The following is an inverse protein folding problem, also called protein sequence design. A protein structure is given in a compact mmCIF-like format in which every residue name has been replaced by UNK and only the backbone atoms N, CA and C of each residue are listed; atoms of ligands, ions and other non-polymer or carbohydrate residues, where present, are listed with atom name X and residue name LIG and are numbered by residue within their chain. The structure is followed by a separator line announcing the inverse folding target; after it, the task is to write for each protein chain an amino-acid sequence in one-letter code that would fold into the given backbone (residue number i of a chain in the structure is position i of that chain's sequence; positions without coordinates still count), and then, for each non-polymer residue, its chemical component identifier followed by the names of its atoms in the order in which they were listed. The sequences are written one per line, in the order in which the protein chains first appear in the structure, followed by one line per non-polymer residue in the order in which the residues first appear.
data_IF_114876645401
#
_entry.id   IF_114876645401
#
_cell.length_a   1.000
_cell.length_b   1.000
_cell.length_c   1.000
_cell.angle_alpha   90.00
_cell.angle_beta   90.00
_cell.angle_gamma   90.00
#
_symmetry.space_group_name_H-M   'P 1'
#
loop_
_entity.id
_entity.type
_entity.pdbx_description
1 polymer ?
#
# COMPACT_ATOMS: atom_id res chain seq x y z
N UNK A 1 18.22 14.77 -31.06
CA UNK A 1 17.23 13.39 -31.85
C UNK A 1 16.52 12.94 -31.41
N UNK A 2 15.13 13.02 -32.31
CA UNK A 2 13.37 12.68 -32.09
C UNK A 2 13.07 11.36 -32.28
N UNK A 3 11.94 11.07 -31.87
CA UNK A 3 11.66 9.64 -31.59
C UNK A 3 10.95 9.07 -32.65
N UNK A 4 11.13 9.78 -33.61
CA UNK A 4 10.51 8.86 -34.99
C UNK A 4 11.92 8.57 -36.37
N UNK A 5 12.53 8.60 -35.74
CA UNK A 5 13.95 7.61 -36.11
C UNK A 5 13.87 6.07 -36.02
N UNK A 6 13.38 5.90 -34.64
CA UNK A 6 13.36 4.43 -34.09
C UNK A 6 12.24 3.35 -34.54
N UNK A 7 10.74 4.07 -35.17
CA UNK A 7 10.26 3.34 -35.73
C UNK A 7 9.96 2.41 -37.28
N UNK A 8 11.67 3.16 -37.79
CA UNK A 8 11.41 2.76 -39.60
C UNK A 8 12.63 1.50 -39.94
N UNK A 9 12.71 0.40 -38.37
CA UNK A 9 14.09 -0.38 -38.18
C UNK A 9 13.19 -1.65 -38.21
N UNK A 10 11.66 -2.21 -38.28
CA UNK A 10 10.88 -2.87 -38.26
C UNK A 10 9.87 -3.22 -39.22
N UNK A 11 10.72 -3.35 -40.59
CA UNK A 11 9.92 -3.71 -41.32
C UNK A 11 10.70 -4.46 -42.32
N UNK A 12 11.06 -5.90 -42.36
CA UNK A 12 11.92 -6.51 -43.31
C UNK A 12 11.95 -8.07 -43.00
N UNK A 13 11.52 -8.83 -43.94
CA UNK A 13 11.47 -10.34 -43.99
C UNK A 13 10.24 -11.23 -43.22
N UNK A 14 9.05 -11.01 -43.97
CA UNK A 14 8.38 -12.23 -44.36
C UNK A 14 8.24 -12.29 -45.92
N UNK A 15 8.29 -12.82 -46.72
CA UNK A 15 7.93 -13.52 -48.54
C UNK A 15 7.09 -14.39 -47.60
N UNK A 16 5.89 -14.96 -48.63
CA UNK A 16 5.26 -15.26 -49.14
C UNK A 16 5.48 -16.90 -48.88
N UNK A 17 4.33 -17.63 -48.92
CA UNK A 17 4.10 -19.34 -49.84
C UNK A 17 3.02 -19.96 -49.06
N UNK A 18 2.37 -20.25 -50.11
CA UNK A 18 1.17 -21.31 -50.12
C UNK A 18 0.12 -21.64 -49.00
N UNK A 19 -1.10 -21.85 -49.64
CA UNK A 19 -2.39 -22.33 -49.33
C UNK A 19 -2.35 -24.02 -48.58
N UNK A 20 -3.69 -24.11 -48.09
CA UNK A 20 -4.59 -25.18 -47.88
C UNK A 20 -4.23 -26.01 -46.70
N UNK A 21 -4.91 -26.21 -45.89
CA UNK A 21 -6.03 -27.44 -45.36
C UNK A 21 -5.75 -27.19 -43.78
N UNK A 22 -6.74 -27.00 -42.75
CA UNK A 22 -7.00 -27.46 -41.61
C UNK A 22 -6.81 -28.64 -40.56
N UNK A 23 -6.43 -27.94 -39.39
CA UNK A 23 -6.74 -28.82 -38.43
C UNK A 23 -6.58 -28.08 -37.15
N UNK A 24 -7.81 -27.98 -36.35
CA UNK A 24 -8.12 -28.47 -35.17
C UNK A 24 -7.57 -26.81 -34.18
N UNK A 25 -8.77 -26.06 -33.12
CA UNK A 25 -8.49 -25.12 -32.06
C UNK A 25 -7.72 -26.09 -30.70
N UNK A 26 -6.34 -25.46 -30.41
CA UNK A 26 -5.71 -26.01 -29.42
C UNK A 26 -6.08 -25.25 -28.63
N UNK A 27 -6.73 -25.20 -27.67
CA UNK A 27 -7.19 -24.72 -26.11
C UNK A 27 -5.81 -25.02 -24.94
N UNK A 28 -4.41 -24.26 -25.59
CA UNK A 28 -3.24 -24.23 -24.44
C UNK A 28 -3.68 -23.38 -23.60
N UNK A 29 -4.38 -23.54 -22.32
CA UNK A 29 -4.00 -22.69 -21.58
C UNK A 29 -2.88 -22.43 -20.10
N UNK A 30 -1.88 -21.92 -20.64
CA UNK A 30 -0.20 -21.23 -20.23
C UNK A 30 -1.13 -20.65 -19.08
N UNK A 31 -0.49 -21.98 -17.79
CA UNK A 31 -0.50 -21.61 -16.83
C UNK A 31 0.77 -20.65 -16.54
N UNK A 32 0.10 -19.16 -15.87
CA UNK A 32 1.65 -18.11 -15.29
C UNK A 32 2.19 -18.96 -14.25
N UNK A 33 3.52 -19.45 -14.36
CA UNK A 33 4.45 -20.05 -13.36
C UNK A 33 5.10 -19.06 -12.42
N UNK A 34 4.42 -18.93 -11.31
CA UNK A 34 4.97 -17.88 -10.44
C UNK A 34 6.72 -18.26 -10.31
N UNK A 35 7.31 -17.31 -10.97
CA UNK A 35 8.52 -16.82 -11.06
C UNK A 35 9.27 -16.86 -9.18
N UNK A 36 9.68 -17.61 -8.57
CA UNK A 36 9.90 -17.78 -7.48
C UNK A 36 11.07 -17.87 -7.14
N UNK A 37 12.15 -17.02 -7.81
CA UNK A 37 13.39 -16.77 -7.67
C UNK A 37 13.98 -16.92 -6.29
N UNK A 38 14.31 -17.31 -5.30
CA UNK A 38 14.76 -17.13 -4.17
C UNK A 38 16.42 -17.08 -4.08
N UNK A 39 16.65 -15.62 -4.17
CA UNK A 39 17.63 -14.74 -3.85
C UNK A 39 18.73 -15.64 -2.26
N UNK A 40 19.09 -15.59 -2.65
CA UNK A 40 19.61 -16.37 -1.03
C UNK A 40 20.43 -15.19 -0.35
N UNK A 41 19.98 -14.44 0.86
CA UNK A 41 20.87 -14.16 1.78
C UNK A 41 20.29 -12.60 2.21
N UNK A 42 18.86 -12.39 2.97
CA UNK A 42 18.85 -10.77 3.18
C UNK A 42 17.55 -11.74 4.32
N UNK A 43 17.41 -10.96 5.70
CA UNK A 43 16.03 -11.89 6.33
C UNK A 43 14.84 -9.97 5.94
N UNK A 44 14.78 -10.05 5.08
CA UNK A 44 14.21 -9.53 4.41
C UNK A 44 12.01 -9.14 4.56
N UNK A 45 12.04 -8.74 5.63
CA UNK A 45 10.43 -9.01 5.98
C UNK A 45 9.25 -8.79 4.64
N UNK A 46 8.89 -10.09 5.01
CA UNK A 46 7.04 -10.44 4.02
C UNK A 46 6.60 -9.63 4.25
N UNK A 47 5.70 -8.74 3.06
CA UNK A 47 4.78 -7.93 3.40
C UNK A 47 3.48 -8.96 2.50
N UNK A 48 3.63 -9.96 1.83
CA UNK A 48 2.28 -10.29 1.29
C UNK A 48 1.13 -10.50 2.51
N UNK A 49 -0.36 -10.33 1.56
CA UNK A 49 -1.22 -10.19 2.28
C UNK A 49 -1.98 -9.18 2.48
N UNK A 50 -3.36 -8.98 3.79
CA UNK A 50 -3.60 -7.49 3.73
C UNK A 50 -3.62 -7.22 5.23
N UNK A 51 -3.91 -5.63 5.00
CA UNK A 51 -3.75 -4.76 6.70
C UNK A 51 -4.44 -4.02 6.41
N UNK A 52 -5.42 -3.91 7.03
CA UNK A 52 -6.45 -2.74 7.60
C UNK A 52 -5.37 -1.90 8.13
N UNK A 53 -5.49 -0.45 7.77
CA UNK A 53 -5.27 0.88 8.40
C UNK A 53 -6.18 1.29 9.46
N UNK A 54 -5.97 0.40 10.58
CA UNK A 54 -6.76 1.22 11.53
C UNK A 54 -6.42 2.13 12.04
N UNK A 55 -8.14 2.85 12.11
CA UNK A 55 -8.76 4.04 13.03
C UNK A 55 -8.05 4.44 14.37
N UNK A 56 -7.73 5.57 14.39
CA UNK A 56 -7.90 6.12 15.95
C UNK A 56 -9.17 6.00 16.58
N UNK A 57 -9.24 5.85 18.47
CA UNK A 57 -10.30 5.62 18.46
C UNK A 57 -9.88 6.73 19.68
N UNK A 58 -11.10 7.58 19.94
CA UNK A 58 -11.58 9.04 20.45
C UNK A 58 -12.65 8.93 21.74
N UNK A 59 -12.87 9.68 22.84
CA UNK A 59 -14.10 10.11 23.46
C UNK A 59 -15.13 11.11 23.21
N UNK A 60 -16.09 11.19 23.72
CA UNK A 60 -16.81 12.48 23.20
C UNK A 60 -15.97 13.94 23.67
N UNK A 61 -15.01 13.75 24.45
CA UNK A 61 -14.69 14.76 24.38
C UNK A 61 -12.53 15.15 23.24
N UNK A 62 -12.80 14.32 22.18
CA UNK A 62 -11.84 13.90 21.44
C UNK A 62 -10.54 13.76 21.92
N UNK A 63 -10.14 13.24 23.26
CA UNK A 63 -9.02 12.44 24.31
C UNK A 63 -9.31 10.76 23.80
N UNK A 64 -8.06 10.38 23.33
CA UNK A 64 -7.89 8.99 22.78
C UNK A 64 -8.44 7.76 23.65
N UNK A 65 -8.84 7.14 23.03
CA UNK A 65 -9.95 6.34 24.17
C UNK A 65 -8.58 5.20 23.67
N UNK A 66 -8.01 4.29 24.49
CA UNK A 66 -7.20 3.17 23.91
C UNK A 66 -7.98 1.95 24.37
N UNK A 67 -9.34 2.23 25.69
CA UNK A 67 -9.79 1.03 25.76
C UNK A 67 -10.85 0.25 24.55
N UNK A 68 -11.63 0.90 23.62
CA UNK A 68 -11.97 0.83 22.55
C UNK A 68 -11.21 0.91 21.35
N UNK A 69 -10.24 1.36 21.32
CA UNK A 69 -9.19 0.81 20.38
C UNK A 69 -8.68 -0.51 20.75
N UNK A 70 -8.66 -1.18 21.78
CA UNK A 70 -8.80 -2.61 22.30
C UNK A 70 -10.12 -3.06 21.85
N UNK A 71 -10.98 -3.02 22.08
CA UNK A 71 -11.86 -3.77 21.65
C UNK A 71 -11.87 -3.80 20.11
N UNK A 72 -11.62 -2.77 19.49
CA UNK A 72 -11.84 -3.07 17.54
C UNK A 72 -10.40 -4.26 17.59
N UNK A 73 -9.38 -3.96 17.91
CA UNK A 73 -8.45 -4.89 18.04
C UNK A 73 -8.60 -6.81 18.20
N UNK A 74 -9.35 -7.05 18.84
CA UNK A 74 -9.20 -8.32 19.80
C UNK A 74 -10.77 -8.34 17.80
N UNK A 75 -11.51 -7.27 17.63
CA UNK A 75 -11.94 -8.31 16.14
C UNK A 75 -11.26 -7.90 14.62
N UNK A 76 -10.42 -7.24 15.31
CA UNK A 76 -9.15 -7.46 13.91
C UNK A 76 -8.68 -8.48 14.08
N UNK A 77 -7.96 -9.06 14.61
CA UNK A 77 -7.38 -10.07 15.29
C UNK A 77 -7.91 -11.47 14.68
N UNK A 78 -9.58 -11.34 14.84
CA UNK A 78 -10.03 -12.32 14.63
C UNK A 78 -9.64 -13.03 12.88
N UNK A 79 -9.25 -11.56 12.18
CA UNK A 79 -9.24 -12.09 10.59
C UNK A 79 -7.90 -12.56 10.61
N UNK A 80 -7.95 -12.93 9.18
CA UNK A 80 -6.13 -13.76 8.67
C UNK A 80 -5.46 -12.23 8.13
N UNK A 81 -5.41 -11.42 8.62
CA UNK A 81 -4.57 -10.30 8.07
C UNK A 81 -3.21 -10.65 8.23
N UNK A 82 -2.47 -10.12 7.36
CA UNK A 82 -0.80 -9.98 7.63
C UNK A 82 -0.30 -9.70 8.78
N UNK A 83 -1.02 -8.10 8.84
CA UNK A 83 -0.62 -7.05 10.20
C UNK A 83 -1.78 -5.99 10.01
N UNK A 84 -1.28 -5.24 10.86
CA UNK A 84 -2.36 -3.61 10.89
C UNK A 84 -1.04 -2.48 10.43
N UNK A 85 -1.81 -1.70 10.04
CA UNK A 85 -0.97 -0.54 9.94
C UNK A 85 -1.33 0.73 10.71
N UNK A 86 -0.91 0.71 11.67
CA UNK A 86 -1.01 1.95 12.69
C UNK A 86 -0.75 3.10 12.22
N UNK A 87 -1.29 4.42 11.93
CA UNK A 87 -1.11 5.41 12.15
C UNK A 87 -1.04 6.11 10.48
N UNK A 88 -1.40 5.25 9.69
CA UNK A 88 -1.69 5.36 8.32
C UNK A 88 -2.68 6.47 8.00
N UNK A 89 -3.23 7.26 7.08
CA UNK A 89 -4.17 8.08 6.93
C UNK A 89 -5.09 8.13 8.12
N UNK A 90 -5.91 7.01 7.64
CA UNK A 90 -7.86 6.36 8.52
C UNK A 90 -7.32 6.68 9.76
N UNK A 91 -5.73 6.42 10.53
CA UNK A 91 -5.49 6.66 12.01
C UNK A 91 -5.42 8.43 12.18
N UNK A 92 -5.42 9.07 11.45
CA UNK A 92 -5.62 10.38 11.69
C UNK A 92 -3.86 11.11 12.17
N UNK A 93 -3.19 10.68 11.75
CA UNK A 93 -1.81 10.84 12.42
C UNK A 93 -1.37 12.26 12.62
N UNK A 94 -2.09 13.22 11.66
CA UNK A 94 -1.95 14.79 12.01
C UNK A 94 -2.41 15.59 12.82
N UNK A 95 -3.76 14.78 13.72
CA UNK A 95 -4.48 15.08 14.93
C UNK A 95 -3.92 14.67 15.69
N UNK A 96 -2.85 13.76 16.21
CA UNK A 96 -2.23 13.42 17.24
C UNK A 96 -0.95 14.24 17.64
N UNK A 97 -0.57 14.03 18.70
CA UNK A 97 0.98 14.38 18.80
C UNK A 97 1.74 13.04 19.02
N UNK A 98 2.92 13.38 18.98
CA UNK A 98 4.21 12.70 19.13
C UNK A 98 4.03 11.91 20.20
N UNK A 99 3.75 11.98 20.97
CA UNK A 99 3.75 11.00 22.56
C UNK A 99 2.57 10.45 22.44
N UNK A 100 1.59 10.85 21.91
CA UNK A 100 -0.02 9.82 21.63
C UNK A 100 0.05 9.02 20.33
N UNK A 101 0.57 9.16 19.10
CA UNK A 101 0.87 8.28 18.46
C UNK A 101 2.20 7.31 18.61
N UNK A 102 2.96 7.20 19.75
CA UNK A 102 3.81 6.82 20.51
C UNK A 102 2.86 5.42 21.16
N UNK A 103 2.07 6.12 22.38
CA UNK A 103 0.86 5.58 23.12
C UNK A 103 0.35 4.37 22.36
N UNK A 104 -0.45 4.78 21.29
CA UNK A 104 -1.86 4.36 20.46
C UNK A 104 -0.38 3.05 19.54
N UNK A 105 0.92 2.99 19.73
CA UNK A 105 1.64 2.35 18.80
C UNK A 105 1.67 0.70 20.18
N UNK A 106 2.13 1.58 21.29
CA UNK A 106 2.66 0.58 22.17
C UNK A 106 1.80 -0.12 22.80
N UNK A 107 0.75 0.52 22.95
CA UNK A 107 -1.05 -0.41 23.38
C UNK A 107 -1.32 -1.48 22.29
N UNK A 108 -1.51 -1.20 20.95
CA UNK A 108 -1.73 -2.08 19.92
C UNK A 108 -0.47 -3.53 19.88
N UNK A 109 0.84 -2.45 20.09
CA UNK A 109 1.71 -4.21 20.04
C UNK A 109 1.81 -4.88 21.24
N UNK A 110 1.08 -4.16 22.39
CA UNK A 110 1.12 -5.04 23.99
C UNK A 110 -0.26 -6.21 23.50
N UNK A 111 -1.31 -5.82 22.18
CA UNK A 111 -1.97 -6.69 22.34
C UNK A 111 -1.90 -7.60 21.23
N UNK A 112 -1.12 -6.88 19.35
CA UNK A 112 -0.97 -7.99 18.77
C UNK A 112 -0.44 -9.00 18.81
N UNK A 113 0.02 -10.17 18.18
CA UNK A 113 0.59 -11.15 18.23
C UNK A 113 1.95 -11.03 17.30
N UNK A 114 3.01 -11.53 17.87
CA UNK A 114 4.47 -11.30 17.43
C UNK A 114 4.72 -11.99 16.13
N UNK A 115 3.81 -12.70 15.24
CA UNK A 115 3.43 -13.44 14.34
C UNK A 115 2.58 -12.37 13.33
N UNK A 116 1.95 -11.38 13.68
CA UNK A 116 1.41 -10.33 12.92
C UNK A 116 2.11 -9.44 12.77
N UNK A 117 2.75 -8.53 11.82
CA UNK A 117 3.34 -7.22 11.40
C UNK A 117 2.31 -6.53 11.88
N UNK A 118 3.28 -5.21 12.18
CA UNK A 118 2.75 -3.65 12.74
C UNK A 118 3.79 -2.62 11.54
N UNK A 119 3.01 -2.32 10.75
CA UNK A 119 3.45 -0.88 9.91
C UNK A 119 3.37 0.22 10.73
N UNK A 120 4.21 1.03 11.16
CA UNK A 120 3.38 1.96 12.15
C UNK A 120 3.76 3.40 10.72
N UNK A 121 3.12 4.40 10.57
CA UNK A 121 3.50 5.40 10.17
C UNK A 121 4.02 6.38 11.17
N UNK A 122 5.17 6.78 10.10
CA UNK A 122 6.33 8.10 10.80
C UNK A 122 6.62 8.97 10.05
N UNK A 123 5.95 9.18 9.03
CA UNK A 123 6.10 10.08 8.03
C UNK A 123 5.80 11.68 8.80
N UNK A 124 6.81 12.79 8.47
CA UNK A 124 6.45 14.01 8.68
C UNK A 124 6.65 14.90 7.84
N UNK A 125 6.69 16.00 8.01
CA UNK A 125 7.24 16.55 6.90
C UNK A 125 8.53 17.35 6.68
N UNK A 126 9.24 16.95 8.11
CA UNK A 126 10.34 17.40 8.22
C UNK A 126 11.21 16.18 8.16
N UNK A 127 12.58 15.82 7.17
CA UNK A 127 13.63 14.71 7.34
C UNK A 127 13.87 14.55 8.99
N UNK A 128 14.32 15.21 9.91
CA UNK A 128 15.03 14.54 10.78
C UNK A 128 13.51 14.65 11.73
N UNK A 129 12.49 15.42 11.73
CA UNK A 129 11.44 14.53 12.66
C UNK A 129 10.76 13.16 12.14
N UNK A 130 10.76 13.24 10.74
CA UNK A 130 10.48 11.66 10.75
C UNK A 130 10.99 10.32 10.99
N UNK A 131 12.44 11.15 11.12
CA UNK A 131 13.70 9.97 11.03
C UNK A 131 13.64 9.91 13.18
N UNK A 132 13.28 10.85 13.82
CA UNK A 132 13.16 11.17 15.23
C UNK A 132 12.05 10.15 15.47
N UNK A 133 10.74 10.66 14.95
CA UNK A 133 9.33 9.75 15.10
C UNK A 133 9.73 8.15 14.43
N UNK A 134 10.35 7.55 13.38
CA UNK A 134 10.54 6.55 13.12
C UNK A 134 11.15 5.84 14.44
N UNK A 135 12.38 6.20 14.98
CA UNK A 135 12.86 5.36 16.14
C UNK A 135 12.29 5.27 17.10
N UNK A 136 11.02 6.19 17.36
CA UNK A 136 10.51 6.31 18.59
C UNK A 136 9.04 5.20 18.41
N UNK A 137 8.72 4.64 16.71
CA UNK A 137 8.00 3.51 16.44
C UNK A 137 8.26 2.49 16.57
N UNK A 138 10.14 2.50 16.06
CA UNK A 138 10.48 1.08 16.58
C UNK A 138 10.63 0.93 18.02
N UNK A 139 11.10 1.89 18.71
CA UNK A 139 11.21 1.28 20.23
C UNK A 139 10.20 0.86 21.07
N UNK A 140 9.03 1.48 19.90
CA UNK A 140 7.41 1.07 20.58
C UNK A 140 7.12 0.19 19.97
N UNK A 141 7.76 -0.53 19.33
CA UNK A 141 7.37 -1.73 18.56
C UNK A 141 7.09 -2.31 17.04
N UNK A 142 7.25 -1.45 16.62
CA UNK A 142 6.82 -1.54 14.23
C UNK A 142 8.19 -2.68 14.19
N UNK A 143 7.39 -2.81 13.20
CA UNK A 143 8.40 -4.03 12.84
C UNK A 143 8.39 -3.62 11.57
N UNK A 144 8.03 -2.18 11.00
CA UNK A 144 8.37 -1.59 9.60
C UNK A 144 7.92 0.15 10.08
N UNK A 145 8.38 0.35 9.41
CA UNK A 145 7.92 1.84 9.30
C UNK A 145 7.22 2.55 7.80
N UNK A 146 6.02 3.14 7.83
CA UNK A 146 5.16 3.44 6.75
C UNK A 146 5.34 5.24 6.50
N UNK A 147 5.90 5.75 5.44
CA UNK A 147 6.35 6.76 6.08
C UNK A 147 5.93 7.84 4.12
N UNK A 148 5.09 8.42 4.71
CA UNK A 148 4.14 9.60 3.68
C UNK A 148 5.47 10.56 3.02
N UNK A 149 5.45 10.66 1.73
CA UNK A 149 5.91 11.43 1.02
C UNK A 149 5.24 13.16 1.80
N UNK A 150 6.64 14.01 2.13
CA UNK A 150 6.37 15.68 2.26
C UNK A 150 5.56 16.19 1.58
N UNK A 151 4.60 16.76 1.90
CA UNK A 151 3.60 17.00 0.56
C UNK A 151 3.62 19.06 1.20
N UNK A 152 3.94 19.41 2.57
CA UNK A 152 3.49 20.91 2.29
C UNK A 152 3.90 21.70 1.59
N UNK A 153 5.36 21.45 1.05
CA UNK A 153 6.24 22.07 -0.10
C UNK A 153 6.40 21.52 -1.34
N UNK A 154 4.94 20.88 -1.68
CA UNK A 154 4.83 20.35 -3.08
C UNK A 154 5.71 20.87 -4.20
N UNK A 155 6.26 22.08 -4.93
CA UNK A 155 6.46 23.12 -5.77
C UNK A 155 8.03 22.68 -5.61
N UNK A 156 8.51 22.45 -4.83
CA UNK A 156 9.70 21.84 -3.96
C UNK A 156 10.52 20.30 -3.95
N UNK A 157 9.42 19.68 -4.01
CA UNK A 157 9.64 18.50 -3.45
C UNK A 157 9.91 17.53 -4.66
N UNK A 158 10.84 17.50 -5.50
CA UNK A 158 11.20 17.16 -6.69
C UNK A 158 11.55 15.74 -6.07
N UNK A 159 12.20 15.15 -7.13
CA UNK A 159 12.25 13.31 -7.12
C UNK A 159 13.67 13.12 -6.55
N UNK A 160 15.00 14.14 -7.00
CA UNK A 160 16.23 14.13 -6.12
C UNK A 160 15.82 14.35 -4.24
N UNK A 161 15.06 15.71 -4.42
CA UNK A 161 14.35 15.95 -2.73
C UNK A 161 13.83 15.08 -2.12
N UNK A 162 12.93 14.36 -2.75
CA UNK A 162 12.30 12.90 -2.13
C UNK A 162 13.43 11.93 -2.06
N UNK A 163 14.03 11.46 -3.13
CA UNK A 163 15.05 10.49 -2.48
C UNK A 163 15.87 11.03 -1.62
N UNK A 164 16.55 11.70 -1.50
CA UNK A 164 16.97 12.18 -0.15
C UNK A 164 16.55 11.84 0.92
N UNK A 165 15.59 12.65 1.21
CA UNK A 165 14.36 12.64 2.69
C UNK A 165 14.52 11.10 2.60
N UNK A 166 13.84 10.27 1.63
CA UNK A 166 13.98 8.72 1.97
C UNK A 166 14.88 7.81 2.37
N UNK A 167 16.38 8.06 1.95
CA UNK A 167 17.76 7.84 1.81
C UNK A 167 18.09 8.26 3.62
N UNK A 168 17.84 9.21 3.93
CA UNK A 168 18.38 10.18 5.35
C UNK A 168 17.55 9.05 6.20
N UNK A 169 16.51 8.78 5.87
CA UNK A 169 15.58 8.32 6.82
C UNK A 169 15.29 6.87 7.56
N UNK A 170 16.04 5.53 6.06
CA UNK A 170 16.50 4.20 5.84
C UNK A 170 17.30 4.21 6.46
N UNK A 171 18.60 4.96 5.94
CA UNK A 171 20.02 5.03 6.49
C UNK A 171 19.68 5.14 8.45
N UNK A 172 18.80 5.79 8.72
CA UNK A 172 19.09 6.27 10.37
C UNK A 172 17.52 5.30 10.25
N UNK A 173 16.86 4.50 10.05
CA UNK A 173 15.86 4.00 10.63
C UNK A 173 16.52 2.25 11.42
N UNK A 174 15.91 1.99 12.73
CA UNK A 174 16.18 0.44 13.13
C UNK A 174 15.73 -0.59 12.68
N UNK A 175 14.36 0.09 11.59
CA UNK A 175 13.81 -1.15 11.03
C UNK A 175 13.40 -0.98 9.80
N UNK A 176 12.67 -1.63 8.98
CA UNK A 176 12.49 -1.35 6.99
C UNK A 176 11.57 -0.31 7.05
N UNK A 177 11.91 0.66 5.91
CA UNK A 177 10.75 1.64 5.74
C UNK A 177 9.87 0.88 4.30
N UNK A 178 8.79 1.18 4.64
CA UNK A 178 8.20 1.25 3.28
C UNK A 178 7.59 2.31 2.75
N UNK A 179 8.28 2.83 1.95
CA UNK A 179 7.39 4.28 1.02
C UNK A 179 6.01 4.22 0.60
N UNK A 180 5.56 5.42 0.63
CA UNK A 180 4.00 5.57 0.87
C UNK A 180 3.67 7.06 0.02
N UNK A 181 3.38 6.68 -1.49
CA UNK A 181 2.39 7.89 -2.28
C UNK A 181 1.11 7.54 -2.08
N UNK A 182 0.59 8.69 -1.56
CA UNK A 182 -0.75 8.93 -1.07
C UNK A 182 -1.30 10.13 -1.80
N UNK A 183 -1.56 10.31 -3.15
CA UNK A 183 -1.72 11.76 -3.75
C UNK A 183 -3.45 12.00 -3.65
N UNK A 184 -3.84 10.90 -3.14
CA UNK A 184 -5.30 11.57 -3.16
C UNK A 184 -5.36 12.53 -1.26
N UNK A 185 -4.47 12.17 -0.68
CA UNK A 185 -4.25 13.65 0.50
C UNK A 185 -3.03 14.45 0.28
N UNK A 186 -2.28 14.02 -0.41
CA UNK A 186 -0.86 14.96 -0.28
C UNK A 186 -0.81 15.97 -1.36
N UNK A 187 -1.57 15.68 -2.66
CA UNK A 187 -1.61 15.99 -4.13
C UNK A 187 -0.34 16.09 -4.76
N UNK A 188 0.66 14.83 -4.57
CA UNK A 188 2.19 14.48 -5.45
C UNK A 188 1.60 13.05 -4.97
N UNK A 189 2.27 12.82 -6.41
CA UNK A 189 2.55 11.40 -6.76
C UNK A 189 3.73 11.59 -6.40
N UNK A 190 4.47 9.76 -5.91
CA UNK A 190 5.66 9.53 -5.70
C UNK A 190 6.17 9.30 -6.54
N UNK A 191 7.50 9.63 -7.68
CA UNK A 191 7.59 9.81 -8.98
C UNK A 191 7.96 8.16 -8.80
N UNK A 192 8.00 7.23 -10.45
CA UNK A 192 8.85 6.07 -10.63
C UNK A 192 10.55 6.30 -10.76
N UNK A 193 10.63 6.45 -11.36
CA UNK A 193 12.25 6.76 -11.07
C UNK A 193 12.94 6.73 -9.42
N UNK A 194 12.34 8.00 -8.55
CA UNK A 194 12.41 7.90 -7.64
C UNK A 194 11.82 6.46 -6.67
N UNK A 195 11.54 5.96 -6.57
CA UNK A 195 10.36 4.49 -6.07
C UNK A 195 11.71 3.61 -6.85
N UNK A 196 11.71 3.78 -7.92
CA UNK A 196 13.39 2.90 -8.66
C UNK A 196 14.59 3.01 -8.05
N UNK A 197 14.88 4.00 -7.68
CA UNK A 197 15.92 4.57 -7.19
C UNK A 197 15.96 4.18 -5.64
N UNK A 198 14.69 4.14 -4.79
CA UNK A 198 14.72 4.06 -3.47
C UNK A 198 15.07 2.18 -3.45
N UNK A 199 14.26 1.58 -4.25
CA UNK A 199 14.35 0.16 -4.78
C UNK A 199 15.45 -0.63 -4.31
N UNK A 200 16.87 0.50 -4.24
CA UNK A 200 17.98 -0.54 -4.59
C UNK A 200 18.69 -0.52 -3.12
N UNK A 201 17.91 -0.02 -1.66
CA UNK A 201 18.50 0.58 -0.67
C UNK A 201 18.20 -0.63 0.09
N UNK A 202 18.71 -0.99 0.68
CA UNK A 202 18.67 -2.34 1.89
C UNK A 202 18.12 -2.43 2.72
N UNK A 203 17.40 -1.07 3.47
CA UNK A 203 16.45 -1.01 4.08
C UNK A 203 14.96 -0.19 3.84
N UNK A 204 14.95 -0.29 2.63
CA UNK A 204 13.71 0.34 1.63
C UNK A 204 12.90 -1.56 1.28
N UNK A 205 11.84 -1.52 1.58
CA UNK A 205 11.39 -3.20 1.44
C UNK A 205 10.46 -2.75 0.62
N UNK A 206 9.84 -1.99 0.37
CA UNK A 206 8.28 -1.41 -0.78
C UNK A 206 7.82 -0.42 -0.35
N UNK A 207 7.10 0.02 -1.11
CA UNK A 207 5.93 0.94 -1.25
C UNK A 207 4.52 0.16 -0.91
N UNK A 208 3.77 1.33 -0.50
CA UNK A 208 2.56 0.90 -0.66
C UNK A 208 1.54 2.50 -1.58
N UNK A 209 1.51 2.65 -2.74
CA UNK A 209 0.60 3.10 -3.91
C UNK A 209 -0.60 3.28 -3.67
N UNK A 210 -1.37 4.20 -3.31
CA UNK A 210 -2.63 4.60 -3.01
C UNK A 210 -3.18 5.34 -4.26
N UNK A 211 -2.36 5.38 -5.26
CA UNK A 211 -3.02 6.88 -6.66
C UNK A 211 -3.88 5.89 -7.42
N UNK A 212 -3.91 3.97 -7.19
CA UNK A 212 -5.16 3.59 -7.88
C UNK A 212 -4.27 3.27 -9.59
N UNK A 213 -3.01 3.76 -10.29
CA UNK A 213 -2.89 3.95 -11.47
C UNK A 213 -1.68 2.48 -11.15
N UNK A 214 -2.90 1.57 -11.53
CA UNK A 214 -2.50 -0.12 -11.84
C UNK A 214 -1.04 -0.14 -13.44
N UNK A 215 -0.87 0.71 -14.15
CA UNK A 215 -0.05 0.90 -15.13
C UNK A 215 1.25 1.41 -13.80
N UNK A 216 1.14 1.87 -13.40
CA UNK A 216 1.89 2.83 -12.29
C UNK A 216 3.18 0.97 -11.75
N UNK A 217 2.09 0.72 -10.82
CA UNK A 217 2.27 -0.52 -10.24
C UNK A 217 2.94 -1.47 -11.02
N UNK A 218 2.29 -2.01 -12.00
CA UNK A 218 3.05 -2.80 -13.05
C UNK A 218 4.33 -2.26 -12.98
N UNK A 219 4.65 -1.28 -13.42
CA UNK A 219 5.72 -0.72 -13.67
C UNK A 219 6.89 -0.62 -12.43
N UNK A 220 6.89 0.12 -11.46
CA UNK A 220 7.26 -0.53 -10.48
C UNK A 220 7.50 -1.62 -10.09
N UNK A 221 6.50 -2.51 -10.27
CA UNK A 221 6.99 -4.46 -10.09
C UNK A 221 7.89 -5.04 -10.70
N UNK A 222 7.88 -4.14 -12.59
CA UNK A 222 9.09 -4.71 -13.66
C UNK A 222 10.16 -4.23 -13.05
N UNK A 223 10.44 -2.76 -13.25
CA UNK A 223 11.34 -2.15 -12.58
C UNK A 223 12.56 -2.35 -11.40
N UNK A 224 12.05 -3.30 -10.28
CA UNK A 224 12.39 -3.56 -8.74
C UNK A 224 12.35 -5.11 -8.94
N UNK A 225 12.25 -5.71 -10.22
CA UNK A 225 12.18 -7.38 -9.73
C UNK A 225 13.52 -7.76 -9.32
N UNK A 226 14.81 -7.11 -9.33
CA UNK A 226 15.98 -7.78 -8.98
C UNK A 226 16.16 -6.68 -7.64
N UNK A 227 15.10 -6.48 -7.21
CA UNK A 227 15.52 -6.22 -5.77
C UNK A 227 14.53 -6.53 -4.46
N UNK A 228 14.56 -6.80 -3.23
CA UNK A 228 14.00 -7.12 -2.22
C UNK A 228 12.66 -6.20 -1.98
N UNK A 229 11.94 -5.89 -2.85
CA UNK A 229 10.83 -4.78 -2.61
C UNK A 229 9.37 -4.95 -3.58
N UNK A 230 8.81 -4.84 -2.55
CA UNK A 230 7.35 -5.28 -2.78
C UNK A 230 6.38 -3.68 -2.43
N UNK A 231 5.13 -4.64 -3.88
CA UNK A 231 4.16 -3.14 -3.90
C UNK A 231 2.96 -3.53 -3.40
N UNK A 232 2.03 -3.13 -2.36
CA UNK A 232 1.15 -2.61 -1.67
C UNK A 232 0.14 -2.21 -2.26
N UNK A 233 -1.18 -2.66 -2.68
CA UNK A 233 -2.23 -1.80 -3.32
C UNK A 233 -2.56 -1.00 -1.78
N UNK A 234 -2.69 0.24 -1.86
CA UNK A 234 -3.61 1.46 -1.32
C UNK A 234 -4.80 1.83 -1.17
N UNK A 235 -5.81 0.97 -1.39
CA UNK A 235 -7.17 0.72 -1.85
C UNK A 235 -7.80 -0.73 -2.12
N UNK A 236 -8.75 -1.13 -1.14
CA UNK A 236 -9.84 -2.49 -2.04
C UNK A 236 -10.11 -2.12 -3.14
N UNK A 237 -10.43 -0.95 -3.77
CA UNK A 237 -11.14 -0.78 -5.15
C UNK A 237 -10.38 -1.41 -6.34
N UNK A 238 -8.62 -1.41 -5.84
CA UNK A 238 -8.27 -1.96 -7.33
C UNK A 238 -6.90 -2.65 -6.45
N UNK A 239 -7.09 -3.48 -5.61
CA UNK A 239 -6.86 -4.58 -5.17
C UNK A 239 -6.49 -6.03 -5.99
N UNK A 240 -7.86 -6.39 -6.84
CA UNK A 240 -7.42 -7.43 -7.70
C UNK A 240 -6.75 -7.44 -9.27
N UNK A 241 -6.65 -5.66 -9.72
CA UNK A 241 -5.77 -5.64 -10.59
C UNK A 241 -4.78 -5.71 -10.15
N UNK A 242 -3.95 -4.74 -9.32
CA UNK A 242 -2.99 -4.37 -8.63
C UNK A 242 -2.31 -6.27 -8.08
N UNK A 243 -2.82 -7.12 -7.87
CA UNK A 243 -2.42 -8.22 -7.20
C UNK A 243 -2.07 -9.39 -8.51
N UNK A 244 -2.57 -8.92 -9.45
CA UNK A 244 -3.03 -9.80 -11.22
C UNK A 244 -1.46 -8.82 -11.61
N UNK A 245 -1.14 -8.03 -11.29
CA UNK A 245 0.51 -6.87 -11.99
C UNK A 245 0.81 -7.48 -11.32
N UNK A 246 1.06 -7.91 -10.07
CA UNK A 246 2.52 -8.70 -9.36
C UNK A 246 2.74 -8.01 -8.07
N UNK A 247 1.72 -6.83 -7.68
CA UNK A 247 1.24 -6.40 -6.04
C UNK A 247 1.80 -7.85 -5.01
N UNK A 248 1.67 -7.89 -3.79
CA UNK A 248 1.85 -8.82 -3.40
C UNK A 248 0.88 -8.84 -2.43
N UNK A 249 -0.06 -7.44 -2.15
CA UNK A 249 -0.87 -7.31 -1.17
C UNK A 249 -1.42 -6.02 -1.14
N UNK A 250 -2.48 -6.01 0.09
CA UNK A 250 -2.85 -4.05 0.28
C UNK A 250 -2.75 -3.79 1.66
N UNK A 251 -3.20 -2.83 1.38
CA UNK A 251 -3.22 -1.40 2.98
C UNK A 251 -4.76 -1.11 2.84
N UNK A 252 -6.03 -1.34 3.27
CA UNK A 252 -7.23 -1.18 2.63
C UNK A 252 -7.84 -0.87 3.42
N UNK A 253 -8.66 0.57 3.71
CA UNK A 253 -9.30 1.09 4.67
C UNK A 253 -10.43 -0.26 5.22
N UNK A 254 -11.26 -0.26 3.87
CA UNK A 254 -12.36 -0.97 4.00
C UNK A 254 -12.59 -2.64 4.85
N UNK A 255 -10.95 -3.23 4.89
CA UNK A 255 -10.52 -4.17 5.98
C UNK A 255 -10.98 -3.69 7.07
N UNK A 256 -11.55 -2.63 7.77
CA UNK A 256 -11.51 -2.57 8.96
C UNK A 256 -13.13 -3.28 9.45
N UNK A 257 -13.66 -3.32 8.06
CA UNK A 257 -15.29 -3.45 8.45
C UNK A 257 -15.87 -5.53 7.26
N UNK A 258 -15.08 -4.84 6.20
CA UNK A 258 -14.98 -6.09 5.73
C UNK A 258 -14.04 -7.28 5.32
N UNK A 259 -13.58 -7.33 6.38
CA UNK A 259 -11.80 -7.62 6.61
C UNK A 259 -11.69 -9.41 6.32
N UNK A 260 -13.18 -10.28 6.06
CA UNK A 260 -12.99 -11.43 5.63
C UNK A 260 -13.52 -11.40 4.05
N UNK A 261 -13.68 -10.86 3.65
CA UNK A 261 -14.24 -10.40 1.79
C UNK A 261 -12.86 -9.91 1.20
N UNK A 262 -12.17 -8.61 1.64
CA UNK A 262 -10.74 -8.12 1.60
C UNK A 262 -9.85 -9.51 1.35
N UNK A 263 -10.05 -9.87 2.11
CA UNK A 263 -8.71 -11.27 2.67
C UNK A 263 -9.29 -12.37 1.38
N UNK A 264 -10.43 -12.52 1.28
CA UNK A 264 -10.70 -13.22 0.51
C UNK A 264 -10.04 -13.00 -1.37
N UNK A 265 -10.85 -11.68 -1.36
CA UNK A 265 -9.91 -11.19 -2.76
C UNK A 265 -9.01 -11.47 -2.89
N UNK A 266 -7.81 -10.96 -1.80
CA UNK A 266 -6.64 -10.99 -1.66
C UNK A 266 -6.29 -12.46 -1.84
N UNK A 267 -6.48 -13.67 -1.43
CA UNK A 267 -6.38 -15.19 -1.50
C UNK A 267 -7.08 -15.60 -3.06
N UNK A 268 -7.64 -15.04 -3.41
CA UNK A 268 -8.46 -15.75 -4.72
C UNK A 268 -7.63 -15.14 -6.23
N UNK A 269 -6.99 -13.47 -5.88
CA UNK A 269 -6.28 -12.84 -6.74
C UNK A 269 -4.82 -13.69 -6.93
N UNK A 270 -4.17 -13.54 -5.47
CA UNK A 270 -2.75 -14.78 -5.82
C UNK A 270 -2.83 -15.63 -6.33
N UNK A 271 -4.32 -17.13 -5.90
CA UNK A 271 -4.10 -18.07 -6.39
C UNK A 271 -4.63 -18.24 -7.89
N UNK A 272 -4.78 -17.05 -8.28
CA UNK A 272 -4.81 -17.36 -9.91
C UNK A 272 -6.60 -17.94 -10.50
N UNK A 273 -7.16 -17.42 -9.54
CA UNK A 273 -8.54 -17.62 -9.53
C UNK A 273 -9.34 -16.60 -10.14
N UNK A 274 -9.20 -16.13 -11.42
CA UNK A 274 -9.94 -14.82 -11.42
C UNK A 274 -11.42 -14.18 -12.23
N UNK A 275 -12.06 -15.23 -12.11
CA UNK A 275 -13.34 -14.78 -12.44
C UNK A 275 -14.00 -15.10 -11.04
N UNK A 276 -13.59 -15.62 -10.09
CA UNK A 276 -14.18 -15.24 -8.71
C UNK A 276 -13.46 -14.27 -8.05
N UNK A 277 -12.17 -14.20 -8.41
CA UNK A 277 -11.38 -12.75 -7.94
C UNK A 277 -12.53 -11.06 -8.86
N UNK A 278 -12.68 -11.16 -9.40
CA UNK A 278 -13.56 -10.53 -10.23
C UNK A 278 -15.01 -10.26 -9.99
N UNK A 279 -15.62 -11.01 -9.70
CA UNK A 279 -16.64 -10.80 -8.99
C UNK A 279 -16.78 -10.65 -7.99
N UNK A 280 -15.85 -10.48 -6.89
CA UNK A 280 -15.87 -10.10 -5.43
C UNK A 280 -15.22 -8.68 -5.77
N UNK A 281 -14.64 -8.64 -6.38
CA UNK A 281 -13.81 -7.02 -6.56
C UNK A 281 -14.84 -6.00 -6.98
N UNK A 282 -15.76 -6.76 -7.45
CA UNK A 282 -16.65 -5.02 -8.45
C UNK A 282 -17.92 -5.86 -7.18
N UNK A 283 -18.09 -6.24 -6.55
CA UNK A 283 -18.68 -6.09 -4.97
C UNK A 283 -18.49 -5.17 -4.30
N UNK A 284 -16.92 -5.40 -4.29
CA UNK A 284 -16.23 -4.49 -3.21
C UNK A 284 -16.38 -2.93 -3.49
N UNK A 285 -16.29 -2.85 -4.76
CA UNK A 285 -16.34 -1.09 -5.39
C UNK A 285 -17.09 -0.28 -4.48
N UNK A 286 -18.41 -0.63 -4.42
CA UNK A 286 -19.61 0.55 -3.69
C UNK A 286 -19.36 0.35 -2.49
N UNK A 287 -18.85 -0.78 -1.66
CA UNK A 287 -19.26 -0.48 -0.15
C UNK A 287 -17.36 0.38 0.14
N UNK A 288 -16.37 0.11 -0.66
CA UNK A 288 -14.88 1.01 -0.68
C UNK A 288 -15.33 2.84 -0.62
N UNK A 289 -16.00 3.22 -1.64
CA UNK A 289 -16.52 4.18 -2.40
C UNK A 289 -17.55 4.89 -0.97
N UNK A 290 -18.39 4.01 -0.34
CA UNK A 290 -19.34 4.45 0.84
C UNK A 290 -18.03 4.89 2.18
N UNK A 291 -17.27 4.21 2.12
CA UNK A 291 -16.34 4.35 3.17
C UNK A 291 -15.80 5.64 2.98
N UNK A 292 -15.54 6.12 2.07
CA UNK A 292 -14.38 7.51 1.71
C UNK A 292 -15.61 8.68 1.84
N UNK A 293 -16.80 8.08 1.81
CA UNK A 293 -18.03 9.05 1.67
C UNK A 293 -18.87 9.55 3.06
N UNK A 294 -18.64 8.90 3.83
CA UNK A 294 -19.29 8.53 5.33
C UNK A 294 -18.72 9.94 6.30
N UNK A 295 -17.84 10.43 5.46
CA UNK A 295 -17.18 11.96 6.21
C UNK A 295 -18.27 12.87 5.82
N UNK A 296 -18.85 12.70 4.65
CA UNK A 296 -19.55 14.02 4.12
C UNK A 296 -21.38 13.92 4.57
N UNK A 297 -21.68 12.28 5.18
CA UNK A 297 -22.88 12.31 6.09
C UNK A 297 -23.80 13.06 6.51
N UNK A 298 -22.41 13.62 8.00
CA UNK A 298 -23.13 14.05 9.27
C UNK A 298 -23.49 15.54 9.45
N UNK A 299 -23.01 15.67 8.35
CA UNK A 299 -23.72 17.71 7.97
C UNK A 299 -24.76 17.92 7.76
N UNK A 300 -25.41 16.92 7.33
CA UNK A 300 -26.83 17.28 6.75
C UNK A 300 -27.98 16.80 8.25
N UNK A 301 -28.30 17.36 8.91
CA UNK A 301 -29.83 17.95 9.20
C UNK A 301 -29.77 19.22 10.91
N UNK A 302 -29.71 20.43 9.90
CA UNK A 302 -30.07 20.94 11.34
C UNK A 302 -30.83 22.05 10.32
N UNK A 303 -32.53 21.10 10.76
CA UNK A 303 -33.92 21.70 10.03
C UNK A 303 -33.68 23.08 10.84
N UNK A 304 -34.07 24.33 9.54
CA UNK A 304 -34.55 25.65 10.43
C UNK A 304 -35.66 25.14 10.54
N UNK A 305 -36.38 24.93 11.81
CA UNK A 305 -37.54 26.04 12.15
C UNK A 305 -37.46 27.40 12.83
N UNK A 306 -38.69 27.86 12.48
CA UNK A 306 -39.41 29.30 12.88
C UNK A 306 -38.46 29.89 13.32
N UNK A 307 -38.70 30.97 13.22
CA UNK A 307 -39.93 32.50 12.56
C UNK A 307 -39.47 33.68 12.08
#
# INVERSE_FOLDING_TARGET
MSWRDLAMRASCVVGQAGRAHGARAVHGAAAVRAVHGRTQGGNTLDLSGVFPPITAAFDSQAKLDLGRLGENLDKWLQKPFRGLVVHGSNGEPVLLRHEERTRVLAAVRARVPRDRLILAGSGCEGTYETLELTRRMADAGADAVLVVTPCFYRGRMTGPALVHHYTQVADGSPVPVVLYSVPGNTGLDLPLDSIVALSQHPNVIGVKDSGGDVTKMAQIVHLTRGQDFQVLAGSASFLYPAIASGAVGGVCALANVLGAEVCELARLSREGRHEEARELQLRLIRPNAAELSSADAHSGHVGSTTH
#
